data_IF_550119557824
#
_entry.id   IF_550119557824
#
_cell.length_a   1.000
_cell.length_b   1.000
_cell.length_c   1.000
_cell.angle_alpha   90.00
_cell.angle_beta   90.00
_cell.angle_gamma   90.00
#
_symmetry.space_group_name_H-M   'P 1'
#
loop_
_entity.id
_entity.type
_entity.pdbx_description
1 polymer ?
#
# COMPACT_ATOMS: atom_id res chain seq x y z
N UNK A 1 -1.65 9.87 14.31
CA UNK A 1 -0.18 10.36 15.48
C UNK A 1 -0.35 12.15 14.95
N UNK A 2 -1.87 12.46 15.22
CA UNK A 2 -2.09 14.01 15.10
C UNK A 2 -1.72 14.76 16.67
N UNK A 3 -1.30 14.56 17.52
CA UNK A 3 -1.97 14.52 18.83
C UNK A 3 -0.62 15.15 19.66
N UNK A 4 0.73 14.94 19.35
CA UNK A 4 1.32 15.43 20.10
C UNK A 4 3.04 15.72 20.07
N UNK A 5 2.51 16.86 19.48
CA UNK A 5 3.29 18.14 18.90
C UNK A 5 2.63 19.73 19.69
N UNK A 6 2.57 20.24 20.35
CA UNK A 6 2.20 21.26 20.39
C UNK A 6 2.56 22.30 22.12
N UNK A 7 3.90 21.34 22.38
CA UNK A 7 4.53 22.32 23.57
C UNK A 7 6.40 22.28 23.20
N UNK A 8 6.70 23.11 22.48
CA UNK A 8 8.20 23.34 22.04
C UNK A 8 9.16 24.49 22.76
N UNK A 9 9.41 23.86 23.61
CA UNK A 9 10.77 24.90 23.75
C UNK A 9 11.27 25.45 22.95
N UNK A 10 12.57 26.42 22.52
CA UNK A 10 13.25 26.70 21.51
C UNK A 10 14.38 25.34 21.32
N UNK A 11 14.40 24.61 21.68
CA UNK A 11 15.39 23.11 21.95
C UNK A 11 14.96 21.91 20.97
N UNK A 12 13.42 21.71 21.13
CA UNK A 12 12.86 20.86 20.41
C UNK A 12 12.52 20.50 18.96
N UNK A 13 13.00 18.81 17.97
CA UNK A 13 12.98 19.02 17.47
C UNK A 13 11.58 18.95 16.67
N UNK A 14 11.46 19.79 15.93
CA UNK A 14 10.04 19.73 15.16
C UNK A 14 9.63 19.23 14.04
N UNK A 15 9.07 18.06 14.04
CA UNK A 15 8.14 16.56 13.06
C UNK A 15 7.56 17.08 12.27
N UNK A 16 7.00 16.94 11.34
CA UNK A 16 6.09 17.88 10.62
C UNK A 16 5.65 16.48 9.33
N UNK A 17 4.68 16.07 9.71
CA UNK A 17 4.12 15.10 8.61
C UNK A 17 3.59 15.81 7.66
N UNK A 18 4.57 16.18 6.26
CA UNK A 18 4.06 16.86 5.22
C UNK A 18 5.11 18.01 5.20
N UNK A 19 4.45 19.00 3.79
CA UNK A 19 5.77 20.02 3.94
C UNK A 19 5.30 21.20 5.44
N UNK A 20 6.42 21.51 6.19
CA UNK A 20 6.71 22.55 6.99
C UNK A 20 7.14 23.54 6.38
N UNK A 21 7.24 24.82 6.68
CA UNK A 21 8.20 25.84 6.18
C UNK A 21 9.43 26.12 7.29
N UNK A 22 9.19 25.96 8.15
CA UNK A 22 10.00 26.10 9.46
C UNK A 22 11.21 24.93 9.73
N UNK A 23 12.55 24.80 9.89
CA UNK A 23 13.62 24.39 10.22
C UNK A 23 12.87 22.98 11.47
N UNK A 24 13.27 21.44 10.74
CA UNK A 24 12.78 20.42 11.52
C UNK A 24 13.17 19.07 10.21
N UNK A 25 12.33 17.85 10.57
CA UNK A 25 12.45 16.80 9.98
C UNK A 25 10.70 17.10 9.43
N UNK A 26 10.75 16.73 7.93
CA UNK A 26 9.81 16.52 7.13
C UNK A 26 9.77 14.84 6.93
N UNK A 27 8.23 14.49 7.23
CA UNK A 27 8.05 13.25 6.52
C UNK A 27 7.18 12.97 5.18
N UNK A 28 7.90 12.91 3.87
CA UNK A 28 7.33 12.97 3.04
C UNK A 28 6.57 11.62 2.97
N UNK A 29 5.52 11.39 2.37
CA UNK A 29 4.42 10.27 2.60
C UNK A 29 4.34 10.00 1.09
N UNK A 30 4.57 12.04 -0.09
CA UNK A 30 4.63 11.01 -1.74
C UNK A 30 5.02 12.54 -1.67
N UNK A 31 5.64 12.40 -2.95
CA UNK A 31 5.78 13.56 -3.95
C UNK A 31 4.88 14.05 -4.58
N UNK A 32 4.02 15.27 -4.30
CA UNK A 32 2.58 15.78 -4.99
C UNK A 32 3.13 15.96 -6.22
N UNK A 33 4.13 16.66 -6.79
CA UNK A 33 4.12 17.04 -8.08
C UNK A 33 4.57 15.06 -8.99
N UNK A 34 5.45 14.60 -8.32
CA UNK A 34 5.71 13.17 -8.98
C UNK A 34 3.90 12.50 -9.29
N UNK A 35 2.94 12.57 -7.94
CA UNK A 35 1.87 12.07 -8.16
C UNK A 35 1.18 12.78 -9.79
N UNK A 36 1.13 14.10 -9.37
CA UNK A 36 0.08 14.33 -10.65
C UNK A 36 1.11 14.33 -12.34
N UNK A 37 2.26 13.92 -12.02
CA UNK A 37 2.85 13.42 -13.40
C UNK A 37 2.33 11.72 -13.83
N UNK A 38 2.39 11.23 -12.87
CA UNK A 38 1.70 9.89 -13.10
C UNK A 38 0.24 10.05 -13.77
N UNK A 39 -0.52 11.02 -12.73
CA UNK A 39 -2.35 11.28 -13.52
C UNK A 39 -1.97 11.55 -14.60
N UNK A 40 -1.33 12.46 -15.28
CA UNK A 40 -1.48 13.02 -16.17
C UNK A 40 -0.71 12.03 -17.14
N UNK A 41 0.08 10.76 -17.47
CA UNK A 41 0.44 9.94 -18.22
C UNK A 41 -0.23 9.04 -18.13
N UNK A 42 -1.39 8.91 -17.14
CA UNK A 42 -2.63 7.70 -17.07
C UNK A 42 -3.78 8.83 -18.18
N UNK A 43 -3.46 9.85 -19.05
CA UNK A 43 -4.57 10.54 -19.39
C UNK A 43 -6.07 10.66 -18.23
N UNK A 44 -5.61 11.61 -16.77
CA UNK A 44 -5.96 11.83 -16.09
C UNK A 44 -5.77 13.12 -15.65
N UNK A 45 -7.12 14.43 -15.94
CA UNK A 45 -6.54 15.88 -16.22
C UNK A 45 -7.59 16.66 -14.94
N UNK A 46 -8.73 15.69 -14.46
CA UNK A 46 -9.47 16.22 -13.57
C UNK A 46 -8.63 17.20 -12.39
N UNK A 47 -7.49 16.90 -11.83
CA UNK A 47 -6.74 17.65 -10.88
C UNK A 47 -6.79 18.64 -11.55
N UNK A 48 -6.59 19.21 -12.39
CA UNK A 48 -6.12 20.65 -12.98
C UNK A 48 -7.20 21.54 -12.66
N UNK A 49 -8.43 21.38 -12.57
CA UNK A 49 -9.60 22.35 -12.22
C UNK A 49 -9.65 22.52 -10.29
N UNK A 50 -8.74 21.71 -9.49
CA UNK A 50 -8.66 21.50 -8.00
C UNK A 50 -7.31 22.77 -7.81
N UNK A 51 -7.69 23.75 -7.29
CA UNK A 51 -6.44 24.65 -6.63
C UNK A 51 -5.72 24.38 -5.26
N UNK A 52 -5.75 22.86 -4.97
CA UNK A 52 -5.71 22.73 -3.82
C UNK A 52 -4.15 22.01 -4.42
N UNK A 53 -4.11 21.65 -5.89
CA UNK A 53 -3.18 21.16 -5.96
C UNK A 53 -1.87 22.03 -6.16
N UNK A 54 -2.14 23.01 -7.11
CA UNK A 54 -1.28 23.90 -6.83
C UNK A 54 -0.74 24.53 -6.13
N UNK A 55 -1.63 24.53 -4.58
CA UNK A 55 -0.98 25.28 -3.33
C UNK A 55 0.12 24.12 -3.15
N UNK A 56 -0.42 22.90 -3.04
CA UNK A 56 0.71 22.03 -2.81
C UNK A 56 2.15 21.42 -3.54
N UNK A 57 1.96 21.74 -4.88
CA UNK A 57 3.21 21.70 -5.55
C UNK A 57 4.37 22.84 -5.21
N UNK A 58 3.41 24.45 -5.43
CA UNK A 58 4.02 25.17 -4.83
C UNK A 58 4.69 25.18 -3.56
N UNK A 59 4.23 24.97 -2.49
CA UNK A 59 4.32 24.95 -1.14
C UNK A 59 5.78 23.79 -0.87
N UNK A 60 5.70 22.31 -1.75
CA UNK A 60 6.88 21.49 -1.95
C UNK A 60 8.07 22.15 -2.83
N UNK A 61 7.41 23.35 -3.70
CA UNK A 61 9.16 23.89 -4.66
C UNK A 61 9.45 24.97 -3.30
N UNK A 62 8.62 25.56 -2.64
CA UNK A 62 9.27 26.43 -1.84
C UNK A 62 10.02 25.71 -1.13
N UNK A 63 9.59 24.34 -0.41
CA UNK A 63 10.00 24.34 1.02
C UNK A 63 11.69 23.01 1.14
N UNK A 64 11.43 22.36 -0.51
CA UNK A 64 11.78 21.37 -0.82
C UNK A 64 13.34 21.95 -1.86
N UNK A 65 12.83 22.64 -2.94
CA UNK A 65 13.78 23.66 -4.22
C UNK A 65 14.06 24.61 -3.16
N UNK A 66 13.16 25.84 -2.96
CA UNK A 66 14.51 27.08 -2.13
C UNK A 66 14.98 27.08 -1.30
N UNK A 67 14.30 26.75 0.25
CA UNK A 67 14.40 27.00 1.47
C UNK A 67 15.78 25.73 1.66
N UNK A 68 15.40 24.66 1.03
CA UNK A 68 16.70 23.19 1.34
C UNK A 68 16.97 23.07 3.04
N UNK A 69 16.55 23.84 3.88
CA UNK A 69 16.76 23.43 5.48
C UNK A 69 16.78 22.59 6.18
N UNK A 70 15.64 21.55 5.72
CA UNK A 70 15.02 20.66 6.48
C UNK A 70 15.77 19.29 6.04
N UNK A 71 15.55 18.61 7.18
CA UNK A 71 15.79 16.78 6.47
C UNK A 71 14.72 16.39 6.55
N UNK A 72 14.57 15.21 5.36
CA UNK A 72 13.60 14.40 4.88
C UNK A 72 13.51 13.37 5.34
N UNK A 73 12.56 12.52 6.15
CA UNK A 73 12.22 10.98 5.88
C UNK A 73 11.53 10.84 4.97
N UNK A 74 11.91 9.56 3.98
CA UNK A 74 10.87 9.62 2.99
C UNK A 74 10.57 8.50 3.40
N UNK A 75 9.19 7.84 3.10
CA UNK A 75 8.45 6.85 3.57
C UNK A 75 8.99 5.53 2.40
N UNK A 76 9.37 5.89 1.32
CA UNK A 76 10.73 4.51 0.49
C UNK A 76 11.97 5.07 -0.39
N UNK A 77 12.23 4.00 -0.90
CA UNK A 77 13.52 4.81 -1.87
C UNK A 77 13.13 5.13 -2.87
N UNK A 78 11.70 5.18 -3.68
CA UNK A 78 10.75 6.00 -4.71
C UNK A 78 10.62 7.05 -4.63
N UNK A 79 9.98 7.93 -3.00
CA UNK A 79 9.78 8.61 -2.66
C UNK A 79 11.07 9.47 -2.44
N UNK A 80 12.26 9.06 -1.87
CA UNK A 80 13.52 10.10 -1.91
C UNK A 80 13.59 10.02 -3.40
N UNK A 81 13.86 9.37 -4.25
CA UNK A 81 14.54 9.56 -5.79
C UNK A 81 13.39 10.59 -6.24
N UNK A 82 12.55 10.49 -5.89
CA UNK A 82 11.37 11.64 -6.18
C UNK A 82 11.32 12.68 -6.02
N UNK A 83 12.03 12.52 -4.54
CA UNK A 83 12.45 14.38 -4.13
C UNK A 83 13.94 14.78 -4.92
N UNK A 84 14.68 13.70 -4.91
CA UNK A 84 16.22 14.13 -5.56
C UNK A 84 15.85 15.03 -7.37
N UNK A 85 15.21 14.06 -7.53
CA UNK A 85 15.00 14.40 -9.10
C UNK A 85 14.21 15.63 -9.32
N UNK A 86 13.14 15.85 -8.95
CA UNK A 86 12.38 16.92 -8.93
C UNK A 86 12.27 18.18 -7.93
N UNK A 87 12.83 18.17 -7.05
CA UNK A 87 13.61 19.54 -6.17
C UNK A 87 15.06 19.59 -6.40
N UNK A 88 15.94 18.60 -6.35
CA UNK A 88 17.31 18.20 -6.19
C UNK A 88 17.45 18.69 -4.69
N UNK A 89 16.94 17.92 -4.09
CA UNK A 89 17.19 17.91 -2.88
C UNK A 89 18.15 17.32 -2.37
N UNK A 90 18.95 17.62 -1.67
CA UNK A 90 20.23 17.10 -1.48
C UNK A 90 20.37 15.25 -0.53
N UNK A 91 20.80 14.31 -1.73
CA UNK A 91 20.32 12.80 -1.04
C UNK A 91 21.02 12.70 0.53
N UNK A 92 22.35 13.65 1.20
CA UNK A 92 22.85 13.25 2.48
C UNK A 92 21.92 14.06 3.61
N UNK A 93 20.55 13.97 3.19
CA UNK A 93 19.71 15.15 4.06
C UNK A 93 18.31 14.15 4.24
N UNK A 94 18.74 12.78 3.03
CA UNK A 94 17.10 12.56 3.01
C UNK A 94 17.45 10.90 4.20
N UNK A 95 16.93 10.05 4.89
CA UNK A 95 16.81 9.21 5.01
C UNK A 95 15.48 8.36 4.78
N UNK A 96 15.42 7.41 4.53
CA UNK A 96 14.20 6.19 4.10
C UNK A 96 13.83 5.68 5.34
N UNK A 97 12.87 5.48 5.97
CA UNK A 97 12.08 5.05 7.00
C UNK A 97 10.86 4.74 6.30
N UNK A 98 10.51 3.68 6.34
CA UNK A 98 9.27 3.24 5.71
C UNK A 98 8.12 3.49 7.09
N UNK A 99 6.71 3.25 6.29
CA UNK A 99 5.23 3.17 7.66
C UNK A 99 5.79 1.85 8.01
N UNK A 100 5.34 2.07 9.41
CA UNK A 100 4.99 1.07 10.45
C UNK A 100 3.81 -0.35 10.02
N UNK A 101 4.12 -1.37 10.57
CA UNK A 101 2.52 -2.12 10.34
C UNK A 101 2.24 -2.27 11.97
N UNK A 102 0.81 -2.39 11.99
CA UNK A 102 0.90 -3.06 13.50
C UNK A 102 0.73 -4.52 13.62
N UNK A 103 1.66 -5.22 13.74
CA UNK A 103 1.79 -6.53 13.94
C UNK A 103 1.04 -7.18 15.66
N UNK A 104 0.27 -6.31 16.03
CA UNK A 104 -0.27 -6.86 17.07
C UNK A 104 -1.66 -7.08 16.67
N UNK A 105 -2.31 -6.12 15.39
CA UNK A 105 -3.70 -6.29 15.27
C UNK A 105 -3.62 -7.20 13.55
N UNK A 106 -2.26 -7.13 12.68
CA UNK A 106 -2.34 -7.63 11.47
C UNK A 106 -1.30 -8.47 12.05
N UNK A 107 -1.97 -10.11 12.21
CA UNK A 107 -1.27 -11.41 12.43
C UNK A 107 -1.85 -12.42 12.37
N UNK A 108 -1.43 -13.19 11.63
CA UNK A 108 -2.06 -14.63 11.54
C UNK A 108 -2.72 -14.86 12.60
N UNK A 109 -4.06 -15.53 12.35
CA UNK A 109 -4.95 -15.87 13.74
C UNK A 109 -5.84 -17.35 13.13
N UNK A 110 -6.24 -18.01 14.19
CA UNK A 110 -7.09 -18.82 13.70
C UNK A 110 -8.47 -18.06 12.81
N UNK A 111 -8.59 -19.45 11.92
CA UNK A 111 -9.54 -19.00 10.87
C UNK A 111 -11.17 -18.59 11.02
N UNK A 112 -11.76 -17.64 10.89
CA UNK A 112 -12.86 -17.28 11.67
C UNK A 112 -14.10 -17.44 10.75
N UNK A 113 -14.11 -18.88 11.57
CA UNK A 113 -15.54 -20.00 10.85
C UNK A 113 -17.23 -19.07 10.81
N UNK A 114 -16.63 -17.76 11.57
CA UNK A 114 -18.51 -17.27 11.09
C UNK A 114 -18.35 -16.43 10.89
N UNK A 115 -17.29 -15.70 10.32
CA UNK A 115 -17.11 -14.53 9.73
C UNK A 115 -17.47 -15.47 7.87
N UNK A 116 -16.59 -16.56 8.00
CA UNK A 116 -16.58 -17.01 6.68
C UNK A 116 -17.94 -17.28 6.29
N UNK A 117 -18.93 -18.31 6.89
CA UNK A 117 -20.54 -18.45 7.33
C UNK A 117 -21.27 -17.12 6.98
N UNK A 118 -21.10 -16.13 7.76
CA UNK A 118 -21.85 -15.30 7.89
C UNK A 118 -21.25 -14.34 6.54
N UNK A 119 -20.21 -14.65 5.63
CA UNK A 119 -20.25 -14.02 4.03
C UNK A 119 -20.53 -14.69 3.13
N UNK A 120 -20.88 -16.25 3.71
CA UNK A 120 -21.64 -17.49 2.38
C UNK A 120 -20.95 -17.84 1.96
N UNK A 121 -19.48 -18.24 2.06
CA UNK A 121 -18.73 -18.20 1.61
C UNK A 121 -17.99 -20.03 2.12
N UNK A 122 -18.01 -20.50 1.47
CA UNK A 122 -17.52 -22.47 1.31
C UNK A 122 -16.08 -22.28 1.77
N UNK A 123 -16.13 -23.41 2.87
CA UNK A 123 -14.87 -23.80 4.05
C UNK A 123 -13.60 -23.93 3.01
N UNK A 124 -13.86 -25.01 1.47
CA UNK A 124 -12.63 -25.44 0.62
C UNK A 124 -12.35 -24.12 -0.39
N UNK A 125 -13.04 -23.14 -0.43
CA UNK A 125 -12.92 -21.63 -1.32
C UNK A 125 -11.81 -21.39 -1.27
N UNK A 126 -10.83 -20.60 -1.68
CA UNK A 126 -9.32 -20.05 -1.72
C UNK A 126 -10.03 -18.29 -2.03
N UNK A 127 -9.93 -17.63 -0.60
CA UNK A 127 -10.35 -16.19 -1.00
C UNK A 127 -9.04 -15.62 -1.71
N UNK A 128 -9.53 -14.97 -2.26
CA UNK A 128 -8.71 -13.22 -2.81
C UNK A 128 -9.60 -12.13 -2.57
N UNK A 129 -8.43 -11.31 -1.79
CA UNK A 129 -9.02 -10.15 -1.13
C UNK A 129 -7.78 -8.71 -1.80
N UNK A 130 -9.03 -7.48 -2.04
CA UNK A 130 -9.25 -6.37 -2.51
C UNK A 130 -9.21 -5.63 -1.47
N UNK A 131 -8.46 -4.35 -0.89
CA UNK A 131 -8.65 -3.69 0.31
C UNK A 131 -8.24 -2.35 -0.50
N UNK A 132 -9.01 -1.30 -0.79
CA UNK A 132 -8.58 0.17 -0.74
C UNK A 132 -9.43 0.89 -1.59
N UNK A 133 -9.23 2.10 -1.62
CA UNK A 133 -9.83 3.27 -2.14
C UNK A 133 -9.25 3.91 -3.64
N UNK A 134 -9.97 4.02 -4.39
CA UNK A 134 -9.75 4.46 -5.91
C UNK A 134 -9.77 3.52 -6.36
N UNK A 135 -10.29 2.72 -6.84
CA UNK A 135 -10.85 1.83 -7.79
C UNK A 135 -9.56 1.71 -8.68
N UNK A 136 -9.96 2.77 -9.45
CA UNK A 136 -9.29 2.68 -10.94
C UNK A 136 -7.58 2.46 -10.19
N UNK A 137 -7.24 3.48 -9.58
CA UNK A 137 -5.92 3.66 -9.87
C UNK A 137 -5.25 2.28 -8.78
N UNK A 138 -6.14 1.09 -7.99
CA UNK A 138 -5.77 -0.01 -7.38
C UNK A 138 -6.03 -0.69 -8.41
N UNK A 139 -6.71 -0.73 -9.42
CA UNK A 139 -6.37 -1.92 -10.92
C UNK A 139 -7.23 -2.86 -10.47
N UNK A 140 -8.88 -2.53 -9.27
CA UNK A 140 -10.07 -3.64 -9.66
C UNK A 140 -10.53 -4.03 -11.19
N UNK A 141 -10.91 -2.93 -12.00
CA UNK A 141 -10.89 -3.87 -12.92
C UNK A 141 -10.34 -4.64 -13.55
N UNK A 142 -8.81 -4.61 -13.31
CA UNK A 142 -8.10 -5.30 -14.35
C UNK A 142 -7.69 -6.57 -13.89
N UNK A 143 -7.75 -6.75 -12.44
CA UNK A 143 -8.27 -7.46 -11.12
C UNK A 143 -9.39 -8.24 -11.42
N UNK A 144 -10.82 -7.91 -12.05
CA UNK A 144 -12.05 -8.35 -11.92
C UNK A 144 -11.86 -9.10 -13.59
N UNK A 145 -11.77 -8.73 -14.92
CA UNK A 145 -10.99 -8.77 -15.64
C UNK A 145 -9.92 -10.23 -16.03
N UNK A 146 -9.57 -10.25 -15.34
CA UNK A 146 -7.73 -11.31 -15.23
C UNK A 146 -8.94 -12.48 -14.81
N UNK A 147 -9.41 -12.73 -13.46
CA UNK A 147 -10.74 -13.55 -13.07
C UNK A 147 -11.18 -14.26 -13.94
N UNK A 148 -12.06 -13.22 -14.83
CA UNK A 148 -13.17 -13.90 -15.77
C UNK A 148 -12.63 -14.71 -16.64
N UNK A 149 -11.13 -14.59 -16.81
CA UNK A 149 -10.54 -15.16 -17.68
C UNK A 149 -9.82 -16.75 -17.05
N UNK A 150 -9.86 -17.10 -16.30
CA UNK A 150 -9.37 -18.37 -15.51
C UNK A 150 -10.57 -19.28 -16.22
N UNK A 151 -9.95 -20.54 -15.67
CA UNK A 151 -10.70 -21.74 -16.01
C UNK A 151 -12.06 -21.78 -15.23
N UNK A 152 -13.40 -22.77 -15.67
CA UNK A 152 -14.16 -22.80 -15.04
C UNK A 152 -13.99 -23.71 -13.16
N UNK A 153 -13.44 -24.64 -13.79
CA UNK A 153 -12.68 -25.31 -12.35
C UNK A 153 -11.92 -24.45 -11.32
N UNK A 154 -11.46 -23.41 -11.82
CA UNK A 154 -10.53 -21.86 -11.43
C UNK A 154 -11.62 -21.11 -10.62
N UNK A 155 -12.71 -20.41 -11.29
CA UNK A 155 -13.62 -19.70 -10.64
C UNK A 155 -14.74 -20.38 -9.67
N UNK A 156 -14.94 -22.03 -9.77
CA UNK A 156 -15.50 -22.82 -8.83
C UNK A 156 -14.97 -22.84 -7.79
N UNK A 157 -14.01 -22.35 -7.67
CA UNK A 157 -13.05 -22.84 -6.44
C UNK A 157 -12.28 -21.05 -6.06
N UNK A 158 -12.88 -20.05 -6.40
CA UNK A 158 -12.59 -18.45 -6.12
C UNK A 158 -13.50 -18.18 -5.18
N UNK A 159 -13.56 -17.16 -4.29
CA UNK A 159 -14.33 -16.36 -3.90
C UNK A 159 -13.30 -14.66 -3.65
N UNK A 160 -13.60 -13.67 -4.63
CA UNK A 160 -13.10 -12.33 -4.15
C UNK A 160 -13.93 -11.64 -3.08
N UNK A 161 -12.98 -11.01 -2.66
CA UNK A 161 -13.39 -9.54 -1.38
C UNK A 161 -13.20 -8.62 -1.90
N UNK A 162 -13.90 -7.81 -1.86
CA UNK A 162 -13.61 -6.15 -1.80
C UNK A 162 -14.22 -5.28 -1.15
N UNK A 163 -13.51 -4.47 -0.71
CA UNK A 163 -13.56 -3.81 0.92
C UNK A 163 -13.08 -2.38 0.26
N UNK A 164 -13.86 -1.41 0.12
CA UNK A 164 -13.76 0.00 -0.31
C UNK A 164 -14.85 0.82 0.30
N UNK A 165 -14.49 1.86 0.35
CA UNK A 165 -15.56 3.54 0.74
C UNK A 165 -16.06 4.07 -0.88
N UNK A 166 -15.53 3.82 -1.72
CA UNK A 166 -15.87 3.78 -3.13
C UNK A 166 -17.20 3.52 -3.72
N UNK A 167 -17.91 4.25 -4.73
CA UNK A 167 -19.12 3.32 -4.89
C UNK A 167 -18.97 2.19 -6.14
N UNK A 168 -19.03 1.00 -5.97
CA UNK A 168 -19.12 0.00 -6.34
C UNK A 168 -19.77 -0.83 -7.59
N UNK A 169 -20.71 0.22 -8.12
CA UNK A 169 -22.10 0.25 -9.13
C UNK A 169 -21.56 -0.22 -10.43
N UNK A 170 -20.20 1.10 -10.70
CA UNK A 170 -19.64 0.17 -12.23
C UNK A 170 -19.16 -1.01 -11.86
N UNK A 171 -18.12 -1.50 -10.98
CA UNK A 171 -17.82 -2.78 -10.81
C UNK A 171 -18.58 -3.56 -10.89
N UNK A 172 -19.89 -3.78 -10.01
CA UNK A 172 -20.88 -4.15 -9.94
C UNK A 172 -21.35 -5.05 -11.43
N UNK A 173 -22.03 -3.82 -12.21
CA UNK A 173 -22.04 -3.99 -13.70
C UNK A 173 -21.28 -4.87 -14.48
N UNK A 174 -20.30 -4.87 -14.36
CA UNK A 174 -18.89 -5.45 -15.07
C UNK A 174 -18.75 -6.53 -14.40
N UNK A 175 -18.70 -6.64 -13.17
CA UNK A 175 -18.97 -8.42 -12.86
C UNK A 175 -19.48 -9.08 -13.59
N UNK A 176 -20.90 -8.43 -13.46
CA UNK A 176 -22.18 -9.10 -14.07
C UNK A 176 -21.91 -9.27 -15.86
N UNK A 177 -21.50 -8.52 -16.01
CA UNK A 177 -21.43 -8.69 -18.12
C UNK A 177 -20.13 -9.64 -18.11
N UNK A 178 -19.13 -10.00 -17.50
CA UNK A 178 -18.37 -10.73 -17.55
C UNK A 178 -18.64 -11.87 -16.83
N UNK A 179 -19.74 -12.47 -15.96
CA UNK A 179 -19.76 -13.37 -15.83
C UNK A 179 -19.54 -14.49 -14.18
N UNK A 180 -18.83 -12.96 -13.41
CA UNK A 180 -17.71 -13.53 -11.88
C UNK A 180 -18.68 -12.78 -11.39
N UNK A 181 -20.07 -12.44 -11.39
CA UNK A 181 -20.49 -11.51 -9.96
C UNK A 181 -21.04 -12.49 -8.92
N UNK A 182 -21.25 -13.73 -8.85
CA UNK A 182 -21.53 -14.60 -8.05
C UNK A 182 -20.25 -14.87 -7.13
N UNK A 183 -19.25 -15.02 -7.68
CA UNK A 183 -17.61 -15.17 -6.59
C UNK A 183 -17.31 -14.02 -5.90
N UNK A 184 -18.12 -12.85 -6.57
CA UNK A 184 -17.14 -11.27 -5.92
C UNK A 184 -18.25 -10.79 -4.93
N UNK A 185 -17.85 -10.39 -3.84
CA UNK A 185 -18.39 -9.79 -2.52
C UNK A 185 -18.20 -8.50 -2.17
N UNK A 186 -18.87 -7.41 -2.48
CA UNK A 186 -18.56 -6.00 -2.19
C UNK A 186 -18.75 -5.50 -1.39
N UNK A 187 -18.24 -5.42 0.21
CA UNK A 187 -18.45 -5.35 1.51
C UNK A 187 -18.96 -3.74 1.74
N UNK A 188 -18.04 -2.68 1.04
CA UNK A 188 -18.26 -1.58 1.14
C UNK A 188 -16.96 -0.80 2.28
N UNK A 189 -17.22 -0.01 3.09
CA UNK A 189 -16.00 0.42 3.82
C UNK A 189 -16.30 -0.45 4.88
N UNK A 190 -14.95 -0.80 5.33
CA UNK A 190 -15.03 -1.40 6.54
C UNK A 190 -13.86 -1.05 7.44
N UNK A 191 -14.26 -0.50 8.78
CA UNK A 191 -13.07 0.03 9.62
C UNK A 191 -12.13 -1.04 9.97
N UNK A 192 -12.38 -2.13 10.17
CA UNK A 192 -10.93 -3.03 10.64
C UNK A 192 -11.27 -4.01 9.85
N UNK A 193 -10.08 -4.23 9.03
CA UNK A 193 -9.88 -5.21 8.01
C UNK A 193 -8.79 -6.41 8.22
N UNK A 194 -8.77 -5.88 9.44
CA UNK A 194 -7.65 -7.54 9.72
C UNK A 194 -8.60 -8.59 10.13
N UNK A 195 -9.70 -8.44 10.38
CA UNK A 195 -10.16 -10.46 10.15
C UNK A 195 -10.05 -10.57 8.97
N UNK A 196 -10.54 -9.89 7.92
CA UNK A 196 -11.25 -9.85 6.40
C UNK A 196 -9.80 -10.76 6.03
N UNK A 197 -8.63 -10.22 6.01
CA UNK A 197 -7.26 -10.67 5.77
C UNK A 197 -7.60 -12.30 6.18
N UNK A 198 -7.20 -12.38 7.79
CA UNK A 198 -7.34 -13.46 8.07
C UNK A 198 -8.04 -14.64 7.64
N UNK A 199 -9.18 -14.69 7.18
CA UNK A 199 -10.02 -15.54 6.20
C UNK A 199 -9.77 -16.03 4.75
N UNK A 200 -8.81 -14.99 4.23
CA UNK A 200 -8.47 -15.02 3.05
C UNK A 200 -6.69 -15.24 2.85
N UNK A 201 -6.65 -15.92 1.49
CA UNK A 201 -5.64 -16.54 1.23
C UNK A 201 -4.44 -15.39 0.72
N UNK A 202 -4.87 -14.65 -0.38
CA UNK A 202 -4.32 -14.02 -1.55
C UNK A 202 -4.59 -12.86 -1.47
N UNK A 203 -3.95 -11.54 -1.67
CA UNK A 203 -4.72 -10.06 -1.50
C UNK A 203 -3.55 -9.51 -2.92
N UNK A 204 -4.95 -8.84 -3.41
CA UNK A 204 -4.22 -8.01 -4.53
C UNK A 204 -4.04 -6.92 -4.26
N UNK A 205 -3.18 -5.85 -4.77
CA UNK A 205 -2.21 -4.63 -5.16
C UNK A 205 -1.94 -4.25 -6.24
N UNK A 206 -3.14 -4.18 -6.92
CA UNK A 206 -2.57 -4.40 -8.77
C UNK A 206 -2.61 -2.15 -9.12
N UNK A 207 -1.85 -1.55 -8.16
CA UNK A 207 -1.45 0.09 -8.05
C UNK A 207 -0.55 -0.08 -9.49
N UNK A 208 -0.85 1.13 -9.90
CA UNK A 208 -0.17 2.09 -11.36
C UNK A 208 0.75 3.45 -10.08
N UNK A 209 0.19 3.68 -9.02
CA UNK A 209 1.16 3.79 -7.93
C UNK A 209 1.00 4.18 -7.09
N UNK A 210 2.04 3.62 -6.19
CA UNK A 210 1.61 2.93 -4.59
C UNK A 210 3.02 4.01 -3.46
N UNK A 211 3.03 5.03 -3.22
CA UNK A 211 3.95 5.47 -2.43
C UNK A 211 4.68 4.72 -1.14
N UNK A 212 4.30 3.65 -0.54
CA UNK A 212 4.41 2.16 -0.02
C UNK A 212 3.74 1.21 0.17
N UNK A 213 2.84 1.40 0.12
CA UNK A 213 1.36 0.17 0.39
C UNK A 213 1.12 -0.33 1.38
N UNK A 214 0.59 0.36 2.17
CA UNK A 214 0.06 0.25 3.44
C UNK A 214 -0.69 -1.61 3.62
N UNK A 215 -1.40 -1.13 2.59
CA UNK A 215 -2.52 -2.52 2.39
C UNK A 215 -1.98 -3.37 2.10
N UNK A 216 -0.64 -3.70 1.60
CA UNK A 216 0.23 -4.80 1.02
C UNK A 216 1.32 -5.78 2.09
N UNK A 217 1.68 -4.56 3.19
CA UNK A 217 2.26 -5.46 4.49
C UNK A 217 1.51 -5.92 5.65
N UNK A 218 -0.14 -5.01 5.39
CA UNK A 218 -0.97 -5.45 6.33
C UNK A 218 -1.21 -7.16 6.21
N UNK A 219 -1.42 -7.01 4.24
CA UNK A 219 -2.28 -8.32 4.02
C UNK A 219 -0.33 -9.38 4.39
N UNK A 220 0.13 -9.17 3.98
CA UNK A 220 1.45 -9.96 4.63
C UNK A 220 1.63 -10.33 5.76
N UNK A 221 1.59 -9.15 6.74
CA UNK A 221 1.48 -9.59 8.36
C UNK A 221 0.60 -10.69 8.61
N UNK A 222 -0.99 -10.49 8.16
CA UNK A 222 -2.01 -11.21 8.07
C UNK A 222 -1.93 -12.72 7.92
N UNK A 223 -0.83 -12.86 7.33
CA UNK A 223 -0.76 -14.77 6.51
C UNK A 223 -1.18 -14.47 5.20
N UNK A 224 -1.57 -13.65 4.32
CA UNK A 224 -1.67 -13.48 3.17
C UNK A 224 -0.66 -13.39 2.10
N UNK A 225 -0.42 -14.15 1.21
CA UNK A 225 0.37 -14.09 -0.06
C UNK A 225 -0.21 -12.62 -1.09
N UNK A 226 0.92 -11.61 -1.12
CA UNK A 226 0.55 -10.19 -1.76
C UNK A 226 0.62 -10.97 -3.20
N UNK A 227 -0.21 -10.26 -4.22
CA UNK A 227 -0.13 -10.43 -5.65
C UNK A 227 -0.31 -8.36 -5.90
N UNK A 228 0.70 -8.09 -6.53
CA UNK A 228 1.08 -6.85 -6.39
C UNK A 228 1.66 -6.65 -8.06
N UNK A 229 1.85 -5.69 -8.41
CA UNK A 229 2.26 -4.98 -9.99
C UNK A 229 3.69 -4.56 -9.32
N UNK A 230 4.24 -4.64 -7.95
CA UNK A 230 5.70 -4.23 -7.53
C UNK A 230 6.13 -2.57 -8.13
N UNK A 231 5.47 -2.20 -7.95
CA UNK A 231 5.32 -0.56 -8.15
C UNK A 231 6.16 0.38 -6.83
N UNK A 232 6.81 1.44 -7.34
CA UNK A 232 7.41 2.23 -6.63
C UNK A 232 7.75 2.16 -5.07
N UNK A 233 7.26 2.27 -3.59
CA UNK A 233 7.38 1.58 -2.55
C UNK A 233 7.24 0.20 -2.03
N UNK A 234 6.50 -0.56 -3.01
CA UNK A 234 5.89 -1.96 -2.74
C UNK A 234 6.89 -2.93 -2.98
N UNK A 235 7.97 -2.21 -4.26
CA UNK A 235 9.09 -2.96 -4.57
C UNK A 235 10.92 -2.36 -3.85
N UNK A 236 10.19 -2.17 -2.28
CA UNK A 236 10.72 -1.81 -1.22
C UNK A 236 10.79 -2.85 -0.13
N UNK A 237 9.75 -3.90 -0.36
CA UNK A 237 9.61 -4.91 0.93
C UNK A 237 8.68 -6.67 0.27
N UNK A 238 8.54 -6.41 -1.50
CA UNK A 238 8.24 -7.42 -1.86
C UNK A 238 9.18 -8.23 -3.21
N UNK A 239 9.50 -9.82 -2.63
CA UNK A 239 10.39 -10.13 -3.56
C UNK A 239 9.73 -10.90 -4.23
N UNK A 240 9.58 -11.24 -5.56
CA UNK A 240 9.16 -12.16 -6.58
C UNK A 240 9.12 -13.28 -6.62
N UNK A 241 8.79 -14.50 -5.87
CA UNK A 241 8.35 -15.76 -5.66
C UNK A 241 8.89 -16.14 -4.37
N UNK A 242 9.74 -15.15 -3.16
CA UNK A 242 9.94 -15.77 -2.12
C UNK A 242 8.48 -15.31 -1.45
N UNK A 243 7.96 -14.18 -1.29
CA UNK A 243 7.37 -13.50 -0.50
C UNK A 243 6.20 -13.06 -0.66
N UNK A 244 5.73 -13.50 -2.18
CA UNK A 244 4.86 -13.36 -2.78
C UNK A 244 4.63 -13.10 -4.25
N UNK A 245 4.02 -12.56 -5.08
CA UNK A 245 3.88 -12.15 -7.02
C UNK A 245 4.20 -10.52 -6.94
N UNK A 246 5.03 -10.31 -7.47
CA UNK A 246 5.23 -8.89 -9.16
C UNK A 246 4.33 -9.43 -10.19
N UNK A 247 3.68 -9.22 -10.20
CA UNK A 247 2.95 -9.34 -11.39
C UNK A 247 2.53 -7.94 -12.52
N UNK A 248 2.70 -8.05 -13.80
CA UNK A 248 2.34 -6.77 -15.08
C UNK A 248 0.89 -6.28 -14.62
N UNK A 249 0.60 -5.27 -14.63
CA UNK A 249 -0.70 -4.53 -14.42
C UNK A 249 -1.34 -4.65 -15.75
N UNK A 250 -1.76 -6.23 -16.21
CA UNK A 250 -2.70 -6.84 -16.87
C UNK A 250 -3.58 -7.65 -16.45
N UNK A 251 -4.97 -7.90 -17.22
CA UNK A 251 -6.11 -9.02 -16.85
C UNK A 251 -5.11 -10.09 -17.65
N UNK A 252 -4.38 -10.72 -18.52
CA UNK A 252 -3.84 -12.06 -18.65
C UNK A 252 -3.05 -12.22 -17.70
N UNK A 253 -1.83 -11.22 -16.79
CA UNK A 253 -1.13 -11.40 -15.67
C UNK A 253 -1.50 -12.01 -14.95
N UNK A 254 -3.07 -10.96 -14.58
CA UNK A 254 -3.49 -11.69 -13.29
C UNK A 254 -4.26 -13.16 -13.43
N UNK A 255 -4.97 -13.02 -14.57
CA UNK A 255 -5.44 -14.46 -14.61
C UNK A 255 -3.94 -15.35 -14.98
N UNK A 256 -2.92 -14.93 -14.87
CA UNK A 256 -1.74 -16.46 -14.71
C UNK A 256 -1.34 -16.32 -13.74
N UNK A 257 -1.52 -15.30 -12.70
CA UNK A 257 -0.81 -15.46 -11.21
C UNK A 257 -1.89 -15.69 -10.84
N UNK A 258 -3.02 -15.70 -10.84
CA UNK A 258 -4.52 -16.39 -10.12
C UNK A 258 -4.21 -17.92 -10.40
N UNK A 259 -4.27 -18.09 -11.65
CA UNK A 259 -4.03 -19.92 -11.65
C UNK A 259 -3.25 -20.60 -10.97
N UNK A 260 -1.39 -20.15 -11.28
CA UNK A 260 -0.78 -19.93 -10.07
C UNK A 260 -0.91 -20.25 -8.93
N UNK A 261 -1.28 -19.27 -7.91
CA UNK A 261 -1.52 -19.60 -6.66
C UNK A 261 -2.82 -20.82 -6.72
N UNK A 262 -3.66 -20.84 -7.44
CA UNK A 262 -4.24 -21.88 -7.35
C UNK A 262 -3.78 -23.53 -7.30
N UNK A 263 -2.61 -23.26 -8.02
CA UNK A 263 -2.00 -24.72 -8.23
C UNK A 263 -0.60 -24.85 -7.21
N UNK A 264 -0.71 -23.98 -6.18
CA UNK A 264 0.76 -23.93 -5.42
C UNK A 264 0.78 -24.95 -4.61
N UNK A 265 2.19 -25.63 -4.58
CA UNK A 265 2.33 -27.15 -3.49
C UNK A 265 2.42 -26.42 -2.03
N UNK A 266 1.98 -27.07 -1.34
CA UNK A 266 1.88 -26.82 0.34
C UNK A 266 3.43 -26.24 0.51
N UNK A 267 4.34 -26.91 0.45
CA UNK A 267 5.67 -26.65 1.16
C UNK A 267 6.05 -24.99 0.48
N UNK A 268 5.79 -25.33 -1.08
CA UNK A 268 6.36 -23.82 -1.48
C UNK A 268 5.22 -22.70 -0.86
N UNK A 269 3.82 -22.61 -0.94
CA UNK A 269 2.83 -21.65 -0.04
C UNK A 269 3.29 -21.32 1.75
N UNK A 270 3.77 -22.51 2.24
CA UNK A 270 4.30 -22.23 4.05
C UNK A 270 5.79 -21.11 3.77
N UNK A 271 6.39 -21.70 3.05
CA UNK A 271 7.27 -20.91 2.90
C UNK A 271 7.65 -19.54 2.48
N UNK A 272 6.84 -19.24 1.23
CA UNK A 272 6.25 -17.97 1.20
C UNK A 272 5.12 -17.29 2.02
N UNK A 273 4.82 -17.61 2.65
CA UNK A 273 3.46 -16.94 4.27
C UNK A 273 4.60 -16.86 5.16
N UNK A 274 5.56 -18.09 5.72
CA UNK A 274 6.72 -17.23 6.24
C UNK A 274 7.44 -16.18 5.95
N UNK A 275 7.97 -15.70 5.09
CA UNK A 275 8.56 -15.09 4.43
C UNK A 275 8.51 -13.81 4.31
N UNK A 276 6.76 -13.91 3.91
CA UNK A 276 5.84 -12.80 3.93
C UNK A 276 5.73 -12.14 5.37
N UNK A 277 5.08 -12.66 6.30
CA UNK A 277 5.09 -12.96 7.98
C UNK A 277 6.51 -12.01 8.00
N UNK A 278 7.77 -12.80 7.92
CA UNK A 278 8.76 -12.13 8.37
C UNK A 278 9.35 -10.63 7.88
N UNK A 279 9.25 -10.60 6.60
CA UNK A 279 8.91 -9.47 6.10
C UNK A 279 8.52 -8.52 6.54
N UNK A 280 7.28 -8.34 6.92
CA UNK A 280 6.02 -8.00 7.62
C UNK A 280 6.86 -7.31 9.16
N UNK A 281 7.18 -8.68 9.70
CA UNK A 281 8.05 -8.36 11.43
C UNK A 281 9.16 -7.18 11.15
N UNK A 282 9.52 -7.07 9.72
CA UNK A 282 10.63 -5.83 10.10
C UNK A 282 10.33 -4.33 9.81
N UNK A 283 8.95 -4.75 9.50
CA UNK A 283 8.36 -2.84 9.33
C UNK A 283 7.23 -2.67 11.03
N UNK A 284 7.26 -3.61 11.62
CA UNK A 284 7.28 -3.51 12.96
C UNK A 284 7.15 -1.81 13.35
N UNK A 285 6.27 -1.19 13.85
CA UNK A 285 5.82 0.25 14.82
C UNK A 285 7.35 0.61 15.52
N UNK A 286 7.47 -0.86 16.27
CA UNK A 286 8.32 -0.65 17.29
C UNK A 286 10.10 -0.49 17.12
N UNK A 287 10.03 -0.93 15.66
CA UNK A 287 11.19 -1.17 15.24
C UNK A 287 11.36 0.30 13.99
N UNK A 288 10.46 0.41 13.61
CA UNK A 288 10.80 1.94 12.87
C UNK A 288 10.34 3.01 13.84
N UNK A 289 9.65 3.20 15.09
CA UNK A 289 10.16 4.13 16.05
C UNK A 289 11.39 4.21 16.45
N UNK A 290 12.17 3.02 16.47
CA UNK A 290 13.26 3.39 16.62
C UNK A 290 14.36 4.19 16.01
N UNK A 291 14.16 3.87 14.94
CA UNK A 291 14.90 4.64 13.18
C UNK A 291 14.80 5.97 13.27
N UNK A 292 13.15 6.67 13.86
CA UNK A 292 13.00 7.82 13.66
C UNK A 292 13.80 8.61 15.21
N UNK A 293 13.76 7.36 16.59
CA UNK A 293 14.90 8.00 17.43
C UNK A 293 16.07 8.24 17.15
N UNK A 294 16.52 7.60 16.56
CA UNK A 294 17.88 7.90 15.68
C UNK A 294 18.11 9.04 14.71
N UNK A 295 17.32 9.36 14.03
CA UNK A 295 17.01 10.47 13.25
C UNK A 295 17.09 11.60 14.03
N UNK A 296 16.07 11.81 15.07
CA UNK A 296 15.72 12.57 15.48
C UNK A 296 16.68 13.15 16.56
N UNK A 297 17.71 12.36 17.71
CA UNK A 297 18.76 12.38 17.95
C UNK A 297 20.08 12.62 17.27
N UNK A 298 20.10 12.55 16.16
CA UNK A 298 21.10 12.72 15.09
C UNK A 298 20.86 14.21 14.45
N UNK A 299 19.56 14.66 14.34
CA UNK A 299 19.14 15.86 13.82
C UNK A 299 19.42 17.14 14.95
N UNK A 300 19.49 16.68 16.15
CA UNK A 300 19.14 17.45 17.27
C UNK A 300 20.40 17.47 17.96
N UNK A 301 21.71 17.13 17.63
CA UNK A 301 23.14 17.07 18.11
C UNK A 301 23.79 18.24 16.47
N UNK A 302 23.27 17.79 15.31
CA UNK A 302 23.79 18.61 13.85
C UNK A 302 22.91 19.77 14.13
N UNK A 303 21.76 20.29 14.09
CA UNK A 303 21.26 21.43 13.77
C UNK A 303 20.54 22.43 15.12
N UNK A 304 20.53 21.81 16.04
CA UNK A 304 20.06 22.37 17.44
C UNK A 304 20.76 23.05 18.18
N UNK A 305 22.44 22.91 17.82
CA UNK A 305 23.10 23.84 18.82
C UNK A 305 22.49 25.23 19.04
#
# INVERSE_FOLDING_TARGET
>A
ITSILSLAHRKDVKLYNGCGYNNGIQVGHSCHLQALKTKVNNGSFSWIINPLHYTCILREFIVFKILKRQFLVAISQKVKHEFITNYSFPSERIKVIPNGVDVSKFKPEQLNRDLKQRLGIPFDKKIFIFVGNEFQRKGLKIILNGIAHCDKKSLENITLLIISRDNPDEYIKQAKKIGIYDICIFLGEIKDVSPYFNISDFAFLMSDYEPFGLVGIEAMASGNILLSTGVDGIADYLIDGENGYITPRTSEHVTHVVTQCLNLEVDVKNNMLINAYNTAQSYAWDKIALEYSEVISKYKKEYCK
#
